data_IF_395612747992
#
_entry.id   IF_395612747992
#
_cell.length_a   1.000
_cell.length_b   1.000
_cell.length_c   1.000
_cell.angle_alpha   90.00
_cell.angle_beta   90.00
_cell.angle_gamma   90.00
#
_symmetry.space_group_name_H-M   'P 1'
#
loop_
_entity.id
_entity.type
_entity.pdbx_description
1 polymer ?
#
# COMPACT_ATOMS: atom_id res chain seq x y z
N UNK A 1 -3.22 -2.96 10.62
CA UNK A 1 -3.53 -4.55 9.54
C UNK A 1 -3.03 -5.88 9.65
N UNK A 2 -1.28 -5.73 10.03
CA UNK A 2 -1.24 -7.19 10.74
C UNK A 2 -1.38 -7.85 12.11
N UNK A 3 -1.99 -6.94 12.79
CA UNK A 3 -2.89 -7.48 14.52
C UNK A 3 -4.39 -7.64 13.74
N UNK A 4 -4.92 -7.69 13.05
CA UNK A 4 -6.00 -8.11 12.55
C UNK A 4 -5.81 -9.37 11.47
N UNK A 5 -4.92 -9.83 10.95
CA UNK A 5 -4.21 -11.40 11.00
C UNK A 5 -4.35 -11.79 11.78
N UNK A 6 -3.45 -11.82 12.49
CA UNK A 6 -2.64 -12.43 14.08
C UNK A 6 -4.02 -12.65 14.61
N UNK A 7 -4.88 -11.74 14.54
CA UNK A 7 -6.00 -12.11 15.50
C UNK A 7 -7.23 -13.13 15.12
N UNK A 8 -7.26 -12.76 13.92
CA UNK A 8 -8.16 -13.72 12.74
C UNK A 8 -7.83 -15.24 12.41
N UNK A 9 -6.08 -15.39 12.24
CA UNK A 9 -5.46 -16.67 12.45
C UNK A 9 -5.69 -17.26 13.86
N UNK A 10 -5.25 -16.62 15.02
CA UNK A 10 -5.27 -17.05 16.23
C UNK A 10 -6.91 -17.81 16.61
N UNK A 11 -8.12 -16.89 16.27
CA UNK A 11 -9.44 -17.32 16.20
C UNK A 11 -9.82 -18.27 15.65
N UNK A 12 -9.22 -18.72 14.18
CA UNK A 12 -9.31 -20.17 13.43
C UNK A 12 -8.93 -20.88 14.19
N UNK A 13 -7.53 -20.52 14.35
CA UNK A 13 -6.84 -22.00 15.10
C UNK A 13 -7.40 -22.25 16.72
N UNK A 14 -7.72 -21.12 17.60
CA UNK A 14 -8.90 -22.16 18.38
C UNK A 14 -10.44 -22.52 17.98
N UNK A 15 -11.21 -22.09 17.16
CA UNK A 15 -12.41 -22.27 16.42
C UNK A 15 -11.78 -23.84 16.18
N UNK A 16 -10.69 -24.30 15.68
CA UNK A 16 -10.22 -25.64 14.49
C UNK A 16 -10.07 -26.63 15.86
N UNK A 17 -9.03 -26.11 17.06
CA UNK A 17 -8.87 -26.91 18.73
C UNK A 17 -10.24 -27.22 18.86
N UNK A 18 -10.92 -26.34 19.12
CA UNK A 18 -12.30 -26.54 20.01
C UNK A 18 -13.21 -27.68 19.28
N UNK A 19 -13.34 -27.15 18.15
CA UNK A 19 -14.19 -28.36 16.93
C UNK A 19 -13.49 -29.98 17.30
N UNK A 20 -12.01 -29.77 17.17
CA UNK A 20 -11.48 -31.59 17.12
C UNK A 20 -11.57 -32.26 18.67
N UNK A 21 -11.92 -31.26 19.63
CA UNK A 21 -12.10 -31.34 21.44
C UNK A 21 -13.32 -31.89 20.82
N UNK A 22 -14.45 -31.19 20.76
CA UNK A 22 -15.90 -31.63 20.95
C UNK A 22 -15.98 -32.68 19.59
N UNK A 23 -15.64 -33.34 18.94
CA UNK A 23 -15.95 -33.68 17.35
C UNK A 23 -15.12 -35.21 17.67
N UNK A 24 -13.64 -35.41 18.20
CA UNK A 24 -13.05 -36.31 18.27
C UNK A 24 -12.48 -36.69 16.86
N UNK A 25 -12.45 -35.96 15.93
CA UNK A 25 -11.70 -35.48 14.68
C UNK A 25 -10.62 -36.22 14.25
N UNK A 26 -10.22 -37.16 13.10
CA UNK A 26 -8.85 -37.55 13.51
C UNK A 26 -8.01 -36.33 13.12
N UNK A 27 -6.74 -36.22 13.32
CA UNK A 27 -5.67 -35.50 13.19
C UNK A 27 -5.09 -34.85 11.69
N UNK A 28 -5.42 -36.25 10.46
CA UNK A 28 -5.67 -35.62 9.07
C UNK A 28 -6.91 -34.99 9.09
N UNK A 29 -7.81 -34.73 9.14
CA UNK A 29 -9.16 -33.77 9.48
C UNK A 29 -8.54 -31.92 9.52
N UNK A 30 -7.91 -32.38 11.18
CA UNK A 30 -7.49 -30.85 11.35
C UNK A 30 -5.94 -30.45 10.33
N UNK A 31 -5.30 -31.09 10.02
CA UNK A 31 -4.45 -30.92 8.97
C UNK A 31 -5.03 -29.90 7.94
N UNK A 32 -5.99 -31.12 7.33
CA UNK A 32 -6.63 -30.50 5.53
C UNK A 32 -7.10 -29.76 6.18
N UNK A 33 -8.23 -29.10 6.68
CA UNK A 33 -8.66 -28.01 7.35
C UNK A 33 -7.89 -26.67 7.40
N UNK A 34 -6.90 -26.77 7.71
CA UNK A 34 -5.88 -25.90 8.41
C UNK A 34 -4.97 -25.59 7.30
N UNK A 35 -4.78 -26.54 6.51
CA UNK A 35 -3.77 -26.38 5.00
C UNK A 35 -4.72 -25.76 4.23
N UNK A 36 -6.01 -25.96 3.86
CA UNK A 36 -6.45 -25.21 2.94
C UNK A 36 -6.95 -23.87 3.74
N UNK A 37 -7.00 -23.25 5.00
CA UNK A 37 -7.14 -21.89 5.53
C UNK A 37 -6.03 -21.43 5.51
N UNK A 38 -4.66 -22.13 5.36
CA UNK A 38 -2.98 -21.40 5.20
C UNK A 38 -3.43 -21.07 3.68
N UNK A 39 -3.62 -21.95 2.86
CA UNK A 39 -3.50 -21.53 1.11
C UNK A 39 -4.72 -20.48 0.88
N UNK A 40 -5.80 -20.71 1.24
CA UNK A 40 -6.79 -19.60 1.30
C UNK A 40 -5.74 -18.25 1.66
N UNK A 41 -5.33 -17.92 2.90
CA UNK A 41 -4.93 -17.32 3.04
C UNK A 41 -4.09 -16.58 2.21
N UNK A 42 -2.55 -17.19 2.17
CA UNK A 42 -1.94 -17.02 1.04
C UNK A 42 -2.36 -16.45 -0.42
N UNK A 43 -3.11 -16.65 -0.92
CA UNK A 43 -4.24 -16.42 -1.71
C UNK A 43 -4.43 -15.11 -1.80
N UNK A 44 -4.69 -14.80 -0.70
CA UNK A 44 -6.15 -13.69 -0.33
C UNK A 44 -4.36 -12.29 -0.18
N UNK A 45 -4.16 -12.26 0.46
CA UNK A 45 -2.51 -12.26 0.54
C UNK A 45 -2.11 -11.59 -0.64
N UNK A 46 -1.57 -12.75 -1.21
CA UNK A 46 -1.21 -11.65 -3.02
C UNK A 46 -2.36 -11.34 -3.59
N UNK A 47 -3.49 -11.35 -3.65
CA UNK A 47 -4.49 -10.91 -4.50
C UNK A 47 -4.62 -9.20 -4.20
N UNK A 48 -4.63 -8.77 -2.35
CA UNK A 48 -4.49 -7.57 -1.74
C UNK A 48 -3.55 -6.69 -2.52
N UNK A 49 -3.48 -5.68 -3.21
CA UNK A 49 -2.83 -4.69 -2.89
C UNK A 49 -2.69 -3.82 -1.61
N UNK A 50 -1.73 -4.26 -0.86
CA UNK A 50 -1.45 -3.78 0.28
C UNK A 50 -0.92 -2.14 0.71
N UNK A 51 0.08 -1.94 -0.12
CA UNK A 51 0.69 -0.60 -0.32
C UNK A 51 -0.19 0.45 -0.75
N UNK A 52 -1.49 0.34 -1.71
CA UNK A 52 -2.23 1.35 -2.19
C UNK A 52 -3.10 0.98 -0.96
N UNK A 53 -3.42 0.13 0.01
CA UNK A 53 -4.56 0.33 0.83
C UNK A 53 -3.85 1.26 2.07
N UNK A 54 -2.18 0.90 2.28
CA UNK A 54 -1.95 1.82 3.60
C UNK A 54 -1.28 3.27 3.06
N UNK A 55 -1.25 3.32 1.41
CA UNK A 55 -1.00 4.88 1.12
C UNK A 55 -2.23 5.49 1.00
N UNK A 56 -3.38 5.15 0.62
CA UNK A 56 -5.01 5.56 0.94
C UNK A 56 -5.18 5.77 2.38
N UNK A 57 -4.94 4.89 3.59
CA UNK A 57 -5.26 5.00 4.56
C UNK A 57 -4.57 6.34 5.07
N UNK A 58 -3.18 6.44 5.20
CA UNK A 58 -2.03 7.47 5.56
C UNK A 58 -2.83 8.46 4.85
N UNK A 59 -2.54 9.10 3.56
CA UNK A 59 -3.01 10.21 3.15
C UNK A 59 -4.72 10.52 3.20
N UNK A 60 -5.17 9.23 3.29
CA UNK A 60 -7.28 9.98 4.08
C UNK A 60 -7.41 10.40 5.26
N UNK A 61 -6.68 10.18 6.48
CA UNK A 61 -6.85 9.99 7.44
C UNK A 61 -6.57 11.52 8.01
N UNK A 62 -7.62 12.04 8.28
CA UNK A 62 -8.01 13.40 8.75
C UNK A 62 -7.15 13.89 9.67
N UNK A 63 -6.17 13.24 10.81
CA UNK A 63 -5.03 13.33 11.78
C UNK A 63 -4.13 13.90 11.54
N UNK A 64 -3.57 14.63 11.94
CA UNK A 64 -2.25 15.63 11.38
C UNK A 64 -1.03 14.98 12.40
N UNK A 65 -1.19 13.44 12.28
CA UNK A 65 -0.25 12.44 13.11
C UNK A 65 1.14 12.52 11.16
N UNK A 66 1.60 12.84 11.87
CA UNK A 66 3.29 12.76 10.77
C UNK A 66 3.29 12.01 9.97
N UNK A 67 2.94 12.60 8.67
CA UNK A 67 2.84 12.30 7.44
C UNK A 67 4.23 11.75 7.09
N UNK A 68 4.37 10.31 6.90
CA UNK A 68 6.22 10.08 6.77
C UNK A 68 6.06 9.84 5.27
N UNK A 69 6.63 10.94 4.72
CA UNK A 69 6.74 10.93 3.29
C UNK A 69 7.45 10.37 2.49
N UNK A 70 9.05 9.81 3.23
CA UNK A 70 9.80 8.62 2.72
C UNK A 70 8.92 7.66 2.95
N UNK A 71 8.34 7.10 3.70
CA UNK A 71 7.69 6.23 3.83
C UNK A 71 6.81 5.81 2.79
N UNK A 72 6.00 6.63 1.74
CA UNK A 72 5.42 6.98 1.48
C UNK A 72 6.12 6.17 -0.37
N UNK A 73 7.32 6.76 -0.28
CA UNK A 73 7.61 7.12 -1.47
C UNK A 73 8.34 5.51 -1.72
N UNK A 74 9.04 5.00 -0.49
CA UNK A 74 9.33 3.43 -0.46
C UNK A 74 8.85 2.15 -1.04
N UNK A 75 6.79 2.76 -0.88
CA UNK A 75 5.89 2.02 -1.34
C UNK A 75 6.03 1.48 -2.87
N UNK A 76 5.56 0.46 -3.29
CA UNK A 76 5.19 -0.07 -4.61
C UNK A 76 5.04 1.42 -5.56
N UNK A 77 5.51 1.12 -6.84
CA UNK A 77 4.90 1.70 -7.97
C UNK A 77 3.76 1.66 -8.27
N UNK A 78 2.76 1.00 -7.90
CA UNK A 78 1.32 0.85 -7.99
C UNK A 78 0.59 1.76 -7.16
N UNK A 79 1.37 2.31 -5.91
CA UNK A 79 0.76 3.05 -5.64
C UNK A 79 0.66 4.91 -6.22
N UNK A 80 1.57 4.64 -6.91
CA UNK A 80 1.07 6.18 -7.76
C UNK A 80 -0.15 6.45 -7.89
N UNK A 81 -0.80 6.15 -8.62
CA UNK A 81 -2.02 7.06 -8.72
C UNK A 81 -3.07 7.50 -7.65
N UNK A 82 -2.65 7.08 -6.24
CA UNK A 82 -3.23 7.40 -5.20
C UNK A 82 -1.82 8.82 -4.62
N UNK A 83 -0.85 8.59 -4.67
CA UNK A 83 -0.07 9.23 -4.70
C UNK A 83 -0.42 10.56 -5.20
N UNK A 84 -0.70 11.02 -6.74
CA UNK A 84 -0.75 11.79 -6.88
C UNK A 84 -2.37 12.18 -7.44
N UNK A 85 -3.48 11.43 -6.73
CA UNK A 85 -4.65 11.58 -6.64
C UNK A 85 -4.89 12.76 -5.13
N UNK A 86 -3.99 12.24 -4.21
CA UNK A 86 -4.17 13.21 -2.79
C UNK A 86 -2.40 13.61 -2.75
N UNK A 87 -1.87 14.44 -3.78
CA UNK A 87 -0.65 15.54 -4.32
C UNK A 87 -1.18 16.19 -2.77
N UNK A 88 -2.45 17.50 -3.40
CA UNK A 88 -2.66 18.39 -3.02
C UNK A 88 -2.88 18.10 -1.40
N UNK A 89 -3.39 16.87 -1.14
CA UNK A 89 -3.85 16.76 0.02
C UNK A 89 -2.29 16.41 1.15
N UNK A 90 -1.71 15.87 0.32
CA UNK A 90 -0.12 15.66 1.29
C UNK A 90 0.25 17.00 1.31
N UNK A 91 0.63 17.30 0.95
CA UNK A 91 0.89 19.49 0.80
C UNK A 91 0.56 19.92 1.90
N UNK A 92 -0.96 19.92 2.11
CA UNK A 92 -1.25 20.72 3.02
C UNK A 92 -1.09 20.23 4.45
N UNK A 93 -0.63 18.73 4.46
CA UNK A 93 -0.50 17.87 5.55
C UNK A 93 1.04 18.60 5.94
N UNK A 94 1.37 18.13 5.14
CA UNK A 94 3.28 18.26 5.38
C UNK A 94 3.57 19.76 5.63
N UNK A 95 2.53 20.92 5.16
CA UNK A 95 2.58 22.01 5.62
C UNK A 95 2.08 22.66 6.87
N UNK A 96 1.25 21.66 7.47
CA UNK A 96 0.88 21.65 8.57
C UNK A 96 1.56 21.30 9.71
N UNK A 97 2.02 20.14 9.34
CA UNK A 97 3.48 19.69 10.40
C UNK A 97 4.18 20.98 10.54
N UNK A 98 4.79 21.45 9.74
CA UNK A 98 5.83 22.52 9.67
C UNK A 98 5.36 23.44 10.74
N UNK A 99 3.85 24.07 10.71
CA UNK A 99 3.66 25.09 11.38
C UNK A 99 3.53 24.61 13.12
N UNK A 100 3.42 23.45 13.22
CA UNK A 100 3.85 23.30 14.82
C UNK A 100 5.30 22.97 15.50
N UNK A 101 6.27 22.36 14.49
CA UNK A 101 7.28 21.63 15.23
C UNK A 101 8.90 22.55 14.19
N UNK A 102 8.54 22.94 12.89
CA UNK A 102 9.74 23.55 12.34
C UNK A 102 9.82 24.59 11.63
N UNK A 103 11.36 25.09 11.71
CA UNK A 103 11.67 25.81 10.44
C UNK A 103 11.10 26.00 9.20
N UNK A 104 10.61 27.38 8.56
CA UNK A 104 9.95 27.43 7.58
C UNK A 104 10.90 26.72 6.04
N UNK A 105 12.20 26.79 6.61
CA UNK A 105 13.37 26.12 5.37
C UNK A 105 13.44 24.99 5.55
N UNK A 106 13.49 24.27 6.94
CA UNK A 106 13.21 22.88 6.64
C UNK A 106 11.91 22.22 6.24
N UNK A 107 10.95 22.76 6.29
CA UNK A 107 9.63 22.49 5.14
C UNK A 107 9.29 22.50 3.75
N UNK A 108 10.35 23.58 3.27
CA UNK A 108 10.39 24.03 1.89
C UNK A 108 11.29 22.47 1.29
N UNK A 109 12.39 22.10 1.96
CA UNK A 109 12.84 21.19 1.72
C UNK A 109 12.42 19.60 1.66
N UNK A 110 11.64 19.31 2.82
CA UNK A 110 10.43 18.42 2.49
C UNK A 110 10.04 18.31 1.91
N UNK A 111 8.71 19.30 1.25
CA UNK A 111 8.22 19.54 0.02
C UNK A 111 8.51 19.13 -1.26
N UNK A 112 9.93 19.53 -1.33
CA UNK A 112 11.12 19.57 -2.23
C UNK A 112 11.50 17.96 -2.51
N UNK A 113 11.83 17.87 -1.54
CA UNK A 113 12.12 16.03 -1.15
C UNK A 113 10.94 14.89 -2.07
N UNK A 114 9.90 15.46 -1.20
CA UNK A 114 8.99 14.91 -1.69
C UNK A 114 8.09 14.87 -2.97
N UNK A 115 8.23 15.90 -3.58
CA UNK A 115 8.54 16.12 -4.79
C UNK A 115 8.95 15.64 -5.96
N UNK A 116 10.24 16.03 -5.38
CA UNK A 116 11.46 15.10 -6.29
C UNK A 116 11.65 13.60 -6.73
N UNK A 117 11.22 12.82 -5.05
CA UNK A 117 10.70 11.25 -4.70
C UNK A 117 9.66 11.03 -6.03
N UNK A 118 8.36 11.90 -5.88
CA UNK A 118 7.13 11.43 -6.91
C UNK A 118 7.48 11.36 -8.19
N UNK A 119 8.53 12.19 -8.82
CA UNK A 119 9.17 12.62 -9.97
C UNK A 119 10.01 11.45 -9.98
N UNK A 120 10.74 10.88 -9.48
CA UNK A 120 11.75 10.12 -9.47
C UNK A 120 11.11 8.72 -9.86
N UNK A 121 9.82 8.54 -8.98
CA UNK A 121 9.13 7.48 -8.99
C UNK A 121 8.79 6.90 -10.33
N UNK A 122 7.75 8.14 -11.02
CA UNK A 122 7.49 8.49 -12.45
C UNK A 122 8.59 7.81 -13.19
N UNK A 123 9.51 8.04 -13.13
CA UNK A 123 10.95 7.71 -14.00
C UNK A 123 10.85 6.77 -13.83
N UNK A 124 11.47 5.54 -13.09
CA UNK A 124 12.15 4.45 -13.02
C UNK A 124 10.33 3.83 -13.50
N UNK A 125 8.78 3.89 -12.69
CA UNK A 125 7.94 3.44 -13.62
C UNK A 125 8.09 3.16 -14.89
N UNK A 126 8.13 4.74 -15.86
CA UNK A 126 8.43 4.24 -17.12
C UNK A 126 9.40 3.71 -17.55
N UNK A 127 10.37 3.88 -17.39
CA UNK A 127 11.76 2.92 -17.82
C UNK A 127 11.86 1.37 -17.49
N UNK A 128 11.54 0.97 -16.04
CA UNK A 128 10.69 -0.24 -16.24
C UNK A 128 9.55 -1.20 -16.90
N UNK A 129 8.68 0.29 -17.51
CA UNK A 129 7.86 -0.30 -18.47
C UNK A 129 8.26 -0.63 -19.92
N UNK A 130 9.34 0.39 -20.23
CA UNK A 130 9.84 0.26 -21.41
C UNK A 130 10.83 -0.97 -21.51
N UNK A 131 10.83 -1.64 -20.45
CA UNK A 131 12.20 -2.54 -20.34
C UNK A 131 11.51 -4.13 -19.91
N UNK A 132 10.57 -3.91 -19.79
CA UNK A 132 9.41 -5.47 -19.18
C UNK A 132 9.21 -5.79 -20.05
N UNK A 133 9.27 -7.24 -20.74
CA UNK A 133 8.25 -7.83 -20.86
C UNK A 133 7.00 -8.79 -20.73
N UNK A 134 5.93 -9.07 -21.72
CA UNK A 134 4.78 -8.96 -21.83
C UNK A 134 4.07 -9.51 -20.12
N UNK A 135 5.10 -11.03 -19.34
CA UNK A 135 5.06 -12.00 -18.64
C UNK A 135 4.83 -11.57 -17.21
N UNK A 136 5.98 -9.94 -17.25
CA UNK A 136 5.91 -9.47 -15.92
C UNK A 136 5.54 -8.14 -16.03
N UNK A 137 4.03 -8.05 -16.93
CA UNK A 137 3.29 -6.52 -16.76
C UNK A 137 2.19 -7.20 -16.11
N UNK A 138 1.92 -6.31 -15.08
CA UNK A 138 0.34 -6.93 -14.51
C UNK A 138 -0.88 -6.02 -14.70
N UNK A 139 -1.97 -6.41 -14.49
CA UNK A 139 -3.06 -5.27 -14.73
C UNK A 139 -3.25 -4.51 -13.57
N UNK A 140 -2.28 -4.08 -12.75
CA UNK A 140 -2.07 -2.53 -12.07
C UNK A 140 -0.93 -1.92 -12.60
N UNK A 141 -0.01 -2.75 -13.08
CA UNK A 141 0.74 -1.95 -14.08
C UNK A 141 -0.11 -0.90 -15.05
N UNK A 142 -0.64 -1.76 -15.65
CA UNK A 142 -1.59 -1.25 -16.81
C UNK A 142 -2.56 -0.25 -16.70
N UNK A 143 -3.40 0.03 -15.23
CA UNK A 143 -4.12 1.15 -14.62
C UNK A 143 -3.02 2.28 -14.25
N UNK A 144 -1.91 2.08 -13.81
CA UNK A 144 -1.02 2.95 -13.46
C UNK A 144 -0.58 3.85 -14.44
N UNK A 145 0.08 2.86 -15.62
CA UNK A 145 -0.16 3.72 -17.14
C UNK A 145 -1.04 4.23 -17.47
N UNK A 146 -2.01 4.13 -17.67
CA UNK A 146 -3.28 4.61 -17.89
C UNK A 146 -3.68 5.94 -17.43
N UNK A 147 -3.47 5.47 -15.86
CA UNK A 147 -3.59 7.00 -15.27
C UNK A 147 -2.32 8.01 -15.37
N UNK A 148 -1.69 7.88 -15.06
CA UNK A 148 -0.25 8.86 -15.84
C UNK A 148 -0.15 9.40 -16.55
N UNK A 149 -1.19 8.91 -18.06
CA UNK A 149 -0.74 8.97 -19.48
C UNK A 149 -2.05 10.26 -19.18
N UNK A 150 -3.02 10.31 -18.37
CA UNK A 150 -4.46 10.99 -18.07
C UNK A 150 -3.99 12.22 -17.50
N UNK A 151 -3.32 12.37 -16.64
CA UNK A 151 -2.73 13.01 -15.62
C UNK A 151 -1.10 13.85 -16.21
N UNK A 152 -0.71 13.75 -17.32
CA UNK A 152 0.30 13.94 -17.93
C UNK A 152 -0.07 15.36 -19.20
N UNK A 153 -1.94 15.07 -19.55
CA UNK A 153 -2.76 15.94 -20.04
C UNK A 153 -3.22 17.06 -19.30
N UNK A 154 -2.87 17.25 -17.79
CA UNK A 154 -3.55 18.02 -17.00
C UNK A 154 -2.37 19.20 -16.43
N UNK A 155 -0.85 18.58 -16.83
CA UNK A 155 -0.11 19.21 -16.66
C UNK A 155 0.89 19.33 -17.56
N UNK A 156 0.34 19.71 -18.89
CA UNK A 156 0.70 20.59 -20.15
C UNK A 156 -0.49 21.06 -20.86
N UNK A 157 -0.41 22.39 -20.25
CA UNK A 157 -1.97 23.53 -20.53
C UNK A 157 -1.23 23.82 -22.00
#
# INVERSE_FOLDING_TARGET
IGVFFFLLATVLGLLTLFHKIRNQRSLYYLFRVNGWAVYATMILLCLFNWDMIIARHNLTQEYAGDLDTEFLLTLSDKTLPILLEHHDRALVKVQGQIGESMRAESAQTVLNDYEAGIRQKIRAFREAADTQNWPSWTWQNAQTEQYLKQYQGSLNP
#
